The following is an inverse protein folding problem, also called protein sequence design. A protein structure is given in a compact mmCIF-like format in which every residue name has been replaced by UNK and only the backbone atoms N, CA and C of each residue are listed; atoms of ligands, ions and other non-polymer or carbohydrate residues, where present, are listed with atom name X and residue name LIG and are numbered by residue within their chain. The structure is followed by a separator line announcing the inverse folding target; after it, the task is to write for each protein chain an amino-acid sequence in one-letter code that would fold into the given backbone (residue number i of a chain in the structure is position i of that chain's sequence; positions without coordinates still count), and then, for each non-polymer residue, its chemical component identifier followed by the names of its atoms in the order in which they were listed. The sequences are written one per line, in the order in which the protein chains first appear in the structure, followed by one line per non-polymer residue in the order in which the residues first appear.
data_IF_297014830804
#
_entry.id   IF_297014830804
#
_cell.length_a   1.000
_cell.length_b   1.000
_cell.length_c   1.000
_cell.angle_alpha   90.00
_cell.angle_beta   90.00
_cell.angle_gamma   90.00
#
_symmetry.space_group_name_H-M   'P 1'
#
loop_
_entity.id
_entity.type
_entity.pdbx_description
1 polymer ?
#
# COMPACT_ATOMS: atom_id res chain seq x y z
N UNK A 1 12.16 -6.69 -7.28
CA UNK A 1 12.40 -6.35 -6.77
C UNK A 1 11.86 -5.83 -5.40
N UNK A 2 12.95 -6.62 -4.04
CA UNK A 2 12.71 -6.60 -2.81
C UNK A 2 11.90 -5.07 -1.83
N UNK A 3 11.39 -5.20 -0.82
CA UNK A 3 10.28 -4.38 -0.65
C UNK A 3 11.05 -3.14 -0.42
N UNK A 4 10.18 -2.13 -0.95
CA UNK A 4 10.49 -0.60 -1.37
C UNK A 4 9.37 -0.14 -0.43
N UNK A 5 9.58 0.99 0.66
CA UNK A 5 8.75 2.21 0.93
C UNK A 5 8.84 3.47 0.34
N UNK A 6 7.31 4.17 0.62
CA UNK A 6 7.27 5.45 -0.34
C UNK A 6 6.21 5.98 0.58
N UNK A 7 6.23 8.01 0.72
CA UNK A 7 5.08 8.26 1.82
C UNK A 7 5.75 9.30 2.94
N UNK A 8 4.74 9.43 3.94
CA UNK A 8 5.02 10.00 4.93
C UNK A 8 4.97 9.14 5.90
N UNK A 9 5.90 9.30 6.68
CA UNK A 9 5.91 8.71 8.19
C UNK A 9 6.25 9.62 9.52
N UNK A 10 5.48 9.52 10.52
CA UNK A 10 5.37 10.43 11.71
C UNK A 10 7.20 10.61 12.53
N UNK A 11 7.77 10.11 11.97
CA UNK A 11 9.62 9.81 12.78
C UNK A 11 10.28 10.79 11.50
N UNK A 12 9.29 11.10 10.09
CA UNK A 12 10.02 11.73 9.07
C UNK A 12 9.24 13.67 8.95
N UNK A 13 10.38 14.39 8.67
CA UNK A 13 9.67 15.63 8.39
C UNK A 13 9.29 15.70 6.90
N UNK A 14 9.67 14.98 6.15
CA UNK A 14 9.47 14.82 4.90
C UNK A 14 8.78 14.14 4.25
N UNK A 15 8.81 13.64 2.98
CA UNK A 15 8.71 12.23 2.15
C UNK A 15 9.56 11.40 2.30
N UNK A 16 9.42 10.19 2.33
CA UNK A 16 10.41 8.95 2.59
C UNK A 16 10.43 8.46 1.59
N UNK A 17 11.30 7.83 0.79
CA UNK A 17 11.63 6.93 -0.40
C UNK A 17 13.00 6.02 -0.08
N UNK A 18 12.68 5.15 0.19
CA UNK A 18 14.06 3.80 0.94
C UNK A 18 13.57 2.82 -0.18
N UNK A 19 14.56 1.63 -0.37
CA UNK A 19 14.26 0.41 -1.45
C UNK A 19 13.89 0.19 -2.44
N UNK A 20 13.33 1.32 -3.17
CA UNK A 20 12.31 1.49 -4.28
C UNK A 20 13.63 1.57 -5.50
N UNK A 21 13.26 1.00 -6.41
CA UNK A 21 14.02 0.61 -7.55
C UNK A 21 14.09 2.13 -8.41
N UNK A 22 15.06 2.09 -9.33
CA UNK A 22 15.30 3.68 -9.75
C UNK A 22 14.17 3.71 -11.00
N UNK A 23 13.61 5.15 -10.93
CA UNK A 23 12.55 5.53 -11.39
C UNK A 23 11.01 5.07 -10.83
N UNK A 24 10.88 4.03 -10.22
CA UNK A 24 9.12 3.62 -9.47
C UNK A 24 8.66 4.97 -8.66
N UNK A 25 9.79 5.70 -7.95
CA UNK A 25 9.29 6.59 -6.95
C UNK A 25 7.90 7.68 -7.64
N UNK A 26 8.51 7.92 -8.79
CA UNK A 26 7.76 9.11 -9.40
C UNK A 26 6.07 8.85 -9.92
N UNK A 27 6.45 7.11 -10.17
CA UNK A 27 5.03 6.33 -11.14
C UNK A 27 4.28 6.53 -9.72
N UNK A 28 5.02 5.66 -8.86
CA UNK A 28 4.10 5.54 -7.14
C UNK A 28 3.40 6.99 -6.75
N UNK A 29 4.45 8.21 -6.41
CA UNK A 29 4.10 9.52 -6.18
C UNK A 29 2.85 10.15 -7.02
N UNK A 30 2.78 9.71 -8.17
CA UNK A 30 1.81 10.40 -9.35
C UNK A 30 0.53 9.16 -8.97
N UNK A 31 0.33 8.20 -8.92
CA UNK A 31 -0.41 7.38 -8.67
C UNK A 31 -1.28 7.56 -7.44
N UNK A 32 -0.46 7.73 -6.18
CA UNK A 32 -0.91 8.03 -4.90
C UNK A 32 -1.46 9.30 -4.77
N UNK A 33 -0.80 10.54 -5.78
CA UNK A 33 -1.35 11.75 -5.44
C UNK A 33 -2.98 11.51 -5.85
N UNK A 34 -3.50 11.18 -7.14
CA UNK A 34 -4.24 11.02 -7.76
C UNK A 34 -5.33 10.12 -7.37
N UNK A 35 -5.27 8.94 -6.60
CA UNK A 35 -5.99 8.11 -5.95
C UNK A 35 -6.10 7.98 -4.78
N UNK A 36 -5.12 8.59 -3.53
CA UNK A 36 -4.97 7.78 -2.55
C UNK A 36 -4.96 9.14 -1.77
N UNK A 37 -4.42 10.17 -1.94
CA UNK A 37 -4.19 11.44 -1.17
C UNK A 37 -5.19 12.29 -0.68
N UNK A 38 -6.18 11.81 -1.63
CA UNK A 38 -7.65 12.21 -1.16
C UNK A 38 -8.46 12.30 -0.25
N UNK A 39 -8.27 10.64 0.14
CA UNK A 39 -8.98 9.81 0.90
C UNK A 39 -7.64 9.67 2.74
N UNK A 40 -6.78 9.75 2.59
CA UNK A 40 -6.20 9.72 3.48
C UNK A 40 -6.26 10.84 4.42
N UNK A 41 -6.84 12.36 4.05
CA UNK A 41 -6.80 13.24 4.93
C UNK A 41 -7.72 12.76 5.83
N UNK A 42 -9.02 11.76 6.11
CA UNK A 42 -9.80 11.71 7.20
C UNK A 42 -10.23 10.44 6.37
N UNK A 43 -9.25 9.41 7.22
CA UNK A 43 -9.73 8.12 7.07
C UNK A 43 -10.26 7.12 8.12
N UNK A 44 -11.46 7.48 8.83
CA UNK A 44 -12.23 7.04 9.33
C UNK A 44 -12.53 5.39 9.54
N UNK A 45 -12.81 5.24 8.04
CA UNK A 45 -13.03 3.52 8.08
C UNK A 45 -12.28 3.24 6.66
N UNK A 46 -10.75 2.95 7.49
CA UNK A 46 -9.94 2.78 6.17
C UNK A 46 -9.91 1.49 6.52
N UNK A 47 -9.55 0.22 5.40
CA UNK A 47 -9.54 -1.33 5.83
C UNK A 47 -8.18 -1.65 6.90
N UNK A 48 -9.02 -2.55 8.15
CA UNK A 48 -7.78 -2.97 8.54
C UNK A 48 -7.46 -4.40 7.71
N UNK A 49 -5.78 -4.23 8.06
CA UNK A 49 -4.94 -4.73 6.86
C UNK A 49 -4.64 -4.24 6.15
N UNK A 50 -5.13 -3.14 5.87
CA UNK A 50 -4.37 -2.23 4.82
C UNK A 50 -5.61 -1.98 3.21
N UNK A 51 -4.86 -1.10 2.59
CA UNK A 51 -5.64 -1.22 1.09
C UNK A 51 -4.42 -2.13 0.39
N UNK A 52 -4.75 -3.27 -0.52
CA UNK A 52 -3.74 -3.68 -1.39
C UNK A 52 -4.01 -3.05 -2.72
N UNK A 53 -2.84 -3.35 -3.28
CA UNK A 53 -3.18 -2.36 -5.34
C UNK A 53 -2.29 -3.65 -6.00
N UNK A 54 -2.56 -3.65 -7.11
CA UNK A 54 -1.77 -4.35 -7.99
C UNK A 54 -1.27 -2.77 -8.81
N UNK A 55 -0.06 -2.43 -9.38
CA UNK A 55 0.13 -1.42 -10.39
C UNK A 55 1.18 -1.60 -11.36
N UNK A 56 0.51 -1.79 -12.69
CA UNK A 56 1.50 -2.23 -13.59
C UNK A 56 2.13 -0.59 -14.27
N UNK A 57 3.09 -0.66 -14.19
CA UNK A 57 4.01 0.12 -15.06
C UNK A 57 5.21 0.18 -16.32
N UNK A 58 5.56 0.70 -16.56
CA UNK A 58 6.67 0.25 -17.72
C UNK A 58 8.32 -0.30 -17.19
N UNK A 59 7.84 -0.63 -15.91
CA UNK A 59 9.30 -1.21 -15.34
C UNK A 59 8.88 -2.30 -14.70
N UNK A 60 7.43 -3.02 -14.78
CA UNK A 60 6.80 -4.27 -14.21
C UNK A 60 5.70 -4.20 -13.69
N UNK A 61 5.17 -4.75 -12.72
CA UNK A 61 4.06 -5.13 -12.03
C UNK A 61 4.60 -4.80 -10.76
N UNK A 62 3.78 -4.10 -9.72
CA UNK A 62 4.15 -4.16 -8.52
C UNK A 62 3.11 -4.49 -7.60
N UNK A 63 2.99 -4.82 -6.62
CA UNK A 63 2.29 -5.00 -5.21
C UNK A 63 2.22 -4.16 -4.28
N UNK A 64 1.40 -3.12 -3.29
CA UNK A 64 1.17 -2.16 -3.21
C UNK A 64 0.48 -2.60 -1.32
N UNK A 65 0.95 -2.17 -0.39
CA UNK A 65 0.20 -2.12 0.46
C UNK A 65 0.07 -0.52 1.22
N UNK A 66 -0.89 -0.19 1.49
CA UNK A 66 -1.32 1.30 1.85
C UNK A 66 -2.52 1.72 2.91
N UNK A 67 -1.38 2.69 3.48
CA UNK A 67 -1.83 2.68 4.88
C UNK A 67 -2.04 4.55 4.95
N UNK A 68 -2.86 4.70 5.79
CA UNK A 68 -2.99 6.75 5.74
C UNK A 68 -1.48 7.32 6.70
N UNK A 69 -0.29 8.17 5.94
CA UNK A 69 0.67 8.14 6.64
C UNK A 69 0.43 9.77 6.85
N UNK A 70 1.12 10.44 7.86
CA UNK A 70 1.33 11.99 8.76
C UNK A 70 2.55 11.99 8.58
N UNK A 71 3.48 13.01 8.26
CA UNK A 71 4.45 13.56 8.70
C UNK A 71 4.51 14.81 10.02
N UNK A 72 5.69 14.51 10.44
CA UNK A 72 5.93 15.00 11.66
C UNK A 72 5.31 16.38 12.44
N UNK A 73 4.90 17.06 11.33
CA UNK A 73 4.13 18.12 11.21
C UNK A 73 2.53 18.00 11.07
N UNK A 74 1.94 16.73 10.94
CA UNK A 74 0.57 16.02 10.38
C UNK A 74 0.06 16.80 8.91
N UNK A 75 0.76 16.72 8.27
CA UNK A 75 0.17 16.76 6.46
C UNK A 75 -0.04 15.31 6.14
N UNK A 76 -1.07 14.94 6.09
CA UNK A 76 -1.25 13.74 5.86
C UNK A 76 -0.91 13.56 4.11
N UNK A 77 -0.57 11.75 3.53
CA UNK A 77 -0.24 11.12 2.37
C UNK A 77 0.00 9.99 2.70
N UNK A 78 -0.76 9.36 1.71
CA UNK A 78 -0.44 7.87 1.96
C UNK A 78 1.27 7.31 2.54
N UNK A 79 1.29 6.31 3.32
CA UNK A 79 2.53 5.34 3.49
C UNK A 79 2.21 4.07 2.16
N UNK A 80 2.87 3.47 1.95
CA UNK A 80 3.03 2.46 0.87
C UNK A 80 4.48 1.67 0.98
N UNK A 81 4.24 0.20 1.38
CA UNK A 81 5.03 -0.69 1.47
C UNK A 81 4.68 -1.09 -0.16
N UNK A 82 6.12 -1.23 -1.34
CA UNK A 82 5.88 -1.92 -2.53
C UNK A 82 6.78 -2.60 -3.04
N UNK A 83 6.43 -3.38 -3.64
CA UNK A 83 7.13 -5.24 -3.53
C UNK A 83 6.94 -5.37 -5.00
N UNK A 84 8.16 -6.12 -6.06
CA UNK A 84 7.56 -6.63 -6.98
C UNK A 84 6.73 -7.81 -7.23
N UNK A 85 5.66 -7.73 -8.49
CA UNK A 85 4.37 -8.59 -8.21
C UNK A 85 5.34 -10.25 -8.81
N UNK A 86 6.06 -10.09 -9.33
CA UNK A 86 6.66 -11.15 -9.89
C UNK A 86 5.82 -12.38 -10.66
N UNK A 87 4.68 -12.12 -10.99
CA UNK A 87 3.84 -13.49 -11.35
C UNK A 87 2.56 -13.88 -10.01
N UNK A 88 3.31 -13.69 -9.16
CA UNK A 88 2.34 -14.37 -7.60
C UNK A 88 0.72 -14.25 -7.36
N UNK A 89 0.43 -15.58 -7.32
CA UNK A 89 -1.20 -15.19 -7.30
C UNK A 89 -1.68 -14.41 -6.22
N UNK A 90 -3.02 -14.55 -5.84
CA UNK A 90 -3.29 -13.31 -4.99
C UNK A 90 -3.25 -14.14 -3.29
N UNK A 91 -3.19 -15.72 -2.91
CA UNK A 91 -2.95 -15.58 -1.62
C UNK A 91 -1.10 -15.31 -1.21
N UNK A 92 -0.26 -15.64 -2.32
CA UNK A 92 0.98 -15.28 -2.15
C UNK A 92 1.42 -13.10 -2.00
N UNK A 93 0.60 -13.14 -2.94
CA UNK A 93 0.07 -11.28 -2.48
C UNK A 93 -0.54 -11.37 -0.74
N UNK A 94 -1.20 -11.67 -0.98
CA UNK A 94 -1.75 -11.66 0.90
C UNK A 94 -1.42 -12.34 1.97
N UNK A 95 -0.47 -13.03 1.59
CA UNK A 95 0.61 -13.62 2.87
C UNK A 95 1.48 -12.30 2.79
N UNK A 96 2.21 -11.84 1.57
CA UNK A 96 3.66 -10.54 2.18
C UNK A 96 2.56 -9.78 2.69
N UNK A 97 1.81 -9.02 1.89
CA UNK A 97 0.77 -7.68 2.95
C UNK A 97 -0.13 -8.05 4.45
N UNK A 98 -0.01 -8.99 4.70
CA UNK A 98 -0.69 -9.58 5.72
C UNK A 98 0.86 -9.84 7.05
N UNK A 99 2.24 -9.91 6.58
CA UNK A 99 3.17 -10.02 7.23
C UNK A 99 3.81 -8.36 7.45
N UNK A 100 3.60 -7.84 6.46
CA UNK A 100 3.93 -6.19 5.80
C UNK A 100 3.51 -5.38 7.21
N UNK A 101 1.70 -5.77 7.29
CA UNK A 101 1.00 -4.52 7.66
C UNK A 101 0.92 -4.26 8.97
N UNK A 102 2.11 -5.39 9.84
CA UNK A 102 2.06 -4.81 11.58
C UNK A 102 3.16 -4.42 11.52
N UNK A 103 3.87 -3.97 10.71
CA UNK A 103 5.37 -3.13 10.78
C UNK A 103 5.05 -1.26 10.20
N UNK A 104 3.99 -1.40 9.30
CA UNK A 104 3.69 -0.40 8.76
C UNK A 104 2.87 0.40 10.00
N UNK A 105 1.90 -0.23 10.28
CA UNK A 105 1.00 0.42 11.82
C UNK A 105 1.92 0.71 12.96
N UNK A 106 3.51 0.11 13.12
CA UNK A 106 4.07 0.39 14.26
C UNK A 106 4.82 1.32 13.73
N UNK A 107 4.90 1.34 12.34
CA UNK A 107 5.70 3.13 12.08
C UNK A 107 5.09 4.18 12.20
N UNK A 108 3.73 3.98 12.29
CA UNK A 108 2.60 4.85 12.07
C UNK A 108 2.15 5.53 13.75
N UNK A 109 2.22 4.28 14.20
CA UNK A 109 1.58 4.39 15.68
C UNK A 109 2.89 4.71 16.28
N UNK A 110 3.87 4.56 16.37
CA UNK A 110 5.07 4.00 17.51
C UNK A 110 6.28 4.64 16.78
N UNK A 111 5.74 5.76 15.57
CA UNK A 111 7.24 6.95 15.09
C UNK A 111 8.62 5.62 14.69
N UNK A 112 8.56 4.50 14.70
CA UNK A 112 9.60 3.63 13.76
C UNK A 112 10.07 4.28 12.84
N UNK A 113 11.63 4.93 12.71
CA UNK A 113 12.58 5.54 11.61
C UNK A 113 12.27 4.82 10.74
N UNK A 114 12.10 5.46 8.97
CA UNK A 114 12.39 5.15 7.71
C UNK A 114 13.46 3.68 7.57
N UNK A 115 14.13 3.69 8.26
CA UNK A 115 15.42 2.90 8.03
C UNK A 115 15.46 1.84 8.87
N UNK A 116 14.96 1.40 10.13
CA UNK A 116 14.13 0.42 10.87
C UNK A 116 13.15 -0.10 10.44
N UNK A 117 12.21 0.36 9.62
CA UNK A 117 10.97 0.07 9.12
C UNK A 117 11.48 -0.31 7.53
N UNK A 118 12.16 -0.38 6.86
CA UNK A 118 13.09 -1.13 6.06
C UNK A 118 13.60 -2.20 5.80
N UNK A 119 14.47 -1.91 7.23
CA UNK A 119 15.02 -3.47 7.65
C UNK A 119 13.89 -4.26 8.05
N UNK A 120 13.12 -3.79 8.77
CA UNK A 120 11.71 -4.79 8.82
C UNK A 120 10.89 -5.52 7.50
N UNK A 121 10.98 -4.71 7.18
CA UNK A 121 10.34 -4.78 5.60
C UNK A 121 11.42 -5.77 4.60
N UNK A 122 12.50 -5.83 4.88
CA UNK A 122 13.29 -6.69 4.28
C UNK A 122 13.36 -8.14 4.60
N UNK A 123 12.73 -8.48 5.86
CA UNK A 123 12.89 -9.56 6.05
C UNK A 123 11.49 -10.66 5.92
N UNK A 124 10.68 -9.56 4.80
CA UNK A 124 9.37 -10.67 4.87
C UNK A 124 9.80 -11.10 3.07
N UNK A 125 9.61 -12.44 3.35
CA UNK A 125 9.72 -13.18 1.81
C UNK A 125 9.08 -12.30 0.82
N UNK A 126 9.52 -12.22 -0.13
CA UNK A 126 8.84 -11.55 -2.04
C UNK A 126 7.68 -12.85 -1.92
N UNK A 127 6.72 -12.05 -2.41
CA UNK A 127 5.66 -12.85 -3.20
C UNK A 127 6.21 -13.40 -4.28
N UNK A 128 6.63 -14.88 -4.14
CA UNK A 128 6.25 -15.88 -5.62
C UNK A 128 5.65 -16.36 -6.11
N UNK A 129 6.14 -16.89 -7.32
CA UNK A 129 5.38 -17.43 -8.25
C UNK A 129 4.57 -18.59 -7.48
N UNK A 130 3.31 -19.58 -7.68
CA UNK A 130 2.89 -20.48 -7.29
C UNK A 130 1.31 -21.00 -7.60
N UNK A 131 0.51 -21.41 -6.73
CA UNK A 131 -0.87 -22.05 -7.33
C UNK A 131 -1.79 -21.01 -6.39
N UNK A 132 -2.93 -20.88 -7.27
CA UNK A 132 -3.94 -20.24 -6.52
C UNK A 132 -4.50 -19.16 -7.59
N UNK A 133 -5.81 -18.58 -7.18
CA UNK A 133 -6.09 -17.56 -8.18
C UNK A 133 -5.25 -16.56 -8.60
N UNK A 134 -5.26 -16.15 -9.91
CA UNK A 134 -4.36 -14.97 -10.53
C UNK A 134 -5.45 -13.66 -10.14
N UNK A 135 -4.40 -12.51 -9.60
CA UNK A 135 -4.52 -11.11 -9.48
C UNK A 135 -5.23 -10.40 -11.03
N UNK A 136 -6.61 -10.05 -10.93
CA UNK A 136 -7.43 -9.45 -12.08
C UNK A 136 -6.01 -8.39 -12.84
N UNK A 137 -6.49 -7.74 -13.96
CA UNK A 137 -5.10 -6.85 -14.85
C UNK A 137 -5.25 -5.46 -13.96
N UNK A 138 -4.25 -4.90 -13.94
CA UNK A 138 -3.78 -4.01 -13.21
C UNK A 138 -4.26 -2.88 -14.06
N UNK A 139 -4.67 -1.53 -13.22
CA UNK A 139 -4.66 -1.79 -11.73
C UNK A 139 -5.71 -2.09 -10.86
N UNK A 140 -5.52 -3.30 -9.94
CA UNK A 140 -6.39 -3.97 -9.34
C UNK A 140 -6.48 -3.30 -7.56
N UNK A 141 -7.27 -3.61 -7.17
CA UNK A 141 -7.62 -2.91 -5.38
C UNK A 141 -8.06 -4.46 -4.86
N UNK A 142 -7.47 -4.50 -3.32
CA UNK A 142 -8.85 -5.01 -2.42
C UNK A 142 -8.11 -4.40 -1.53
N UNK A 143 -9.08 -5.25 0.14
CA UNK A 143 -8.59 -5.29 1.06
C UNK A 143 -8.77 -6.76 1.90
N UNK A 144 -8.48 -6.83 3.05
CA UNK A 144 -9.10 -8.06 3.92
C UNK A 144 -10.53 -8.41 3.58
N UNK A 145 -10.91 -9.77 3.51
CA UNK A 145 -13.01 -9.75 3.03
C UNK A 145 -13.12 -9.42 1.81
N UNK A 146 -12.31 -8.63 1.09
CA UNK A 146 -12.53 -7.97 -0.45
C UNK A 146 -11.86 -8.98 -1.43
N UNK A 147 -12.69 -9.58 -2.23
CA UNK A 147 -11.65 -10.17 -3.28
C UNK A 147 -11.44 -8.53 -4.70
N UNK A 148 -9.91 -8.79 -4.75
CA UNK A 148 -9.50 -8.20 -5.43
C UNK A 148 -10.31 -8.05 -6.82
N UNK A 149 -9.90 -6.70 -7.69
CA UNK A 149 -11.20 -6.30 -8.55
C UNK A 149 -10.27 -4.96 -9.18
N UNK A 150 -10.92 -4.60 -10.51
CA UNK A 150 -10.38 -3.12 -10.93
C UNK A 150 -10.57 -2.32 -9.78
N UNK A 151 -9.56 -1.10 -10.39
CA UNK A 151 -9.49 0.24 -9.44
C UNK A 151 -10.76 0.59 -9.30
N UNK A 152 -11.24 1.27 -10.49
CA UNK A 152 -12.48 1.91 -11.17
C UNK A 152 -13.78 1.46 -10.20
N UNK A 153 -13.86 0.23 -9.83
CA UNK A 153 -14.77 -0.58 -9.26
C UNK A 153 -14.84 -0.49 -7.67
N UNK A 154 -13.47 -0.48 -6.97
CA UNK A 154 -13.35 -0.29 -5.65
C UNK A 154 -13.09 1.14 -5.21
N UNK A 155 -12.72 1.89 -5.86
CA UNK A 155 -12.49 3.04 -5.41
C UNK A 155 -13.18 3.73 -4.99
N UNK A 156 -14.53 3.75 -5.51
CA UNK A 156 -15.98 4.41 -5.19
C UNK A 156 -16.06 4.04 -3.25
N UNK A 157 -15.91 2.62 -3.59
CA UNK A 157 -16.37 1.80 -2.25
C UNK A 157 -15.08 2.07 -1.14
N UNK A 158 -13.82 2.24 -1.64
CA UNK A 158 -12.66 2.31 -0.64
C UNK A 158 -13.36 4.50 -0.06
N UNK A 159 -13.42 4.79 -0.80
CA UNK A 159 -13.80 6.61 -0.89
C UNK A 159 -14.91 6.54 0.15
N UNK A 160 -16.19 5.89 0.19
CA UNK A 160 -16.90 5.87 0.91
C UNK A 160 -16.83 5.15 2.36
N UNK A 161 -15.83 3.88 2.48
CA UNK A 161 -15.68 3.78 3.68
C UNK A 161 -14.84 4.84 4.55
N UNK A 162 -13.79 5.05 3.50
CA UNK A 162 -12.85 5.71 4.43
C UNK A 162 -13.07 7.14 5.06
N UNK A 163 -14.50 7.76 4.74
CA UNK A 163 -15.11 8.92 4.98
C UNK A 163 -15.83 8.40 6.19
N UNK A 164 -16.13 7.04 6.49
CA UNK A 164 -17.22 6.90 7.13
C UNK A 164 -18.73 7.08 7.51
N UNK A 165 -18.76 7.21 5.84
CA UNK A 165 -20.31 6.75 5.54
C UNK A 165 -20.63 5.09 5.07
N UNK A 166 -21.35 4.53 6.03
CA UNK A 166 -21.70 3.71 6.38
C UNK A 166 -22.44 3.34 4.68
N UNK A 167 -22.40 2.02 4.02
CA UNK A 167 -23.55 1.71 3.00
C UNK A 167 -24.85 1.50 4.10
N UNK A 168 -25.90 1.88 3.59
CA UNK A 168 -27.25 1.66 4.01
C UNK A 168 -27.49 0.33 3.29
N UNK A 169 -28.09 -0.45 3.80
CA UNK A 169 -28.83 -1.74 3.18
C UNK A 169 -29.77 -1.43 2.07
#
# INVERSE_FOLDING_TARGET
MPTGLFGKLPAAGDFVARGLAPGVQPVLDRWLTLHFAPLVQDPVGWPEGGVRALLRTAKGAFLLLIEPGLDAVGRAYPLVACVGHGDAPQPAADRWADAAWPHLIAALDRGMGPDALLAALSQIPDPAPGQGPELPEAPALWWPGTAPRALDTLMPVLAQISSGRSCSP
#
